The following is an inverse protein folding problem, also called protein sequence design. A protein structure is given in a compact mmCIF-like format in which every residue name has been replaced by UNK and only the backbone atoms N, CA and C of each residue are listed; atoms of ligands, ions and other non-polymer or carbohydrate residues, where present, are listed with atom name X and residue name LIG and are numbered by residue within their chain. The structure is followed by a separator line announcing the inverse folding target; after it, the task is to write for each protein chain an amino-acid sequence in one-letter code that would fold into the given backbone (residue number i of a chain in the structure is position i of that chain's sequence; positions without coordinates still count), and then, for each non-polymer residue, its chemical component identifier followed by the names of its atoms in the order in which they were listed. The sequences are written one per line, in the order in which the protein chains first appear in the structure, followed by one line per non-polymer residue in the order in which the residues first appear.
data_IF_451955540529
#
_entry.id   IF_451955540529
#
_cell.length_a   1.000
_cell.length_b   1.000
_cell.length_c   1.000
_cell.angle_alpha   90.00
_cell.angle_beta   90.00
_cell.angle_gamma   90.00
#
_symmetry.space_group_name_H-M   'P 1'
#
loop_
_entity.id
_entity.type
_entity.pdbx_description
1 polymer ?
#
# COMPACT_ATOMS: atom_id res chain seq x y z
N UNK A 1 47.68 1.60 14.07
CA UNK A 1 47.69 0.48 14.31
C UNK A 1 46.43 -0.22 15.07
N UNK A 2 45.49 -0.70 14.74
CA UNK A 2 45.16 -1.98 15.21
C UNK A 2 44.94 -1.84 16.79
N UNK A 3 43.58 -2.44 17.06
CA UNK A 3 42.86 -3.38 18.06
C UNK A 3 41.87 -3.46 18.00
N UNK A 4 41.38 -4.91 17.61
CA UNK A 4 40.07 -5.62 17.83
C UNK A 4 38.62 -5.09 17.13
N UNK A 5 38.46 -5.41 15.76
CA UNK A 5 37.76 -6.77 15.28
C UNK A 5 37.39 -7.74 16.75
N UNK A 6 36.27 -7.72 17.27
CA UNK A 6 35.52 -8.70 17.44
C UNK A 6 33.87 -7.85 17.35
N UNK A 7 33.03 -9.30 16.48
CA UNK A 7 31.58 -10.22 16.72
C UNK A 7 30.65 -9.21 17.48
N UNK A 8 29.99 -8.96 16.28
CA UNK A 8 28.61 -9.41 15.95
C UNK A 8 28.29 -9.82 16.86
N UNK A 9 26.77 -9.71 16.73
CA UNK A 9 25.49 -9.89 17.65
C UNK A 9 24.90 -9.83 19.28
N UNK A 10 23.91 -8.89 18.90
CA UNK A 10 23.24 -8.64 19.86
C UNK A 10 23.49 -7.25 20.84
N UNK A 11 22.77 -5.94 20.62
CA UNK A 11 21.10 -5.92 21.36
C UNK A 11 21.68 -4.24 21.14
N UNK A 12 20.16 -4.14 20.21
CA UNK A 12 19.04 -3.80 20.65
C UNK A 12 18.97 -2.44 21.67
N UNK A 13 19.11 -0.82 20.92
CA UNK A 13 18.47 0.46 21.03
C UNK A 13 18.04 0.88 19.90
N UNK A 14 16.89 1.06 19.51
CA UNK A 14 16.01 1.91 18.53
C UNK A 14 15.19 2.54 19.69
N UNK A 15 15.33 3.65 19.90
CA UNK A 15 14.93 4.83 20.24
C UNK A 15 13.15 5.04 19.73
N UNK A 16 12.25 4.91 20.56
CA UNK A 16 11.39 5.32 21.16
C UNK A 16 10.58 6.89 20.46
N UNK A 17 10.00 7.10 19.47
CA UNK A 17 9.60 8.23 19.39
C UNK A 17 8.20 8.15 18.80
N UNK A 18 7.39 8.35 19.76
CA UNK A 18 5.76 8.71 20.33
C UNK A 18 5.58 9.31 18.72
N UNK A 19 4.81 8.62 17.85
CA UNK A 19 3.79 9.22 16.87
C UNK A 19 2.75 8.84 17.26
N UNK A 20 1.69 9.85 17.86
CA UNK A 20 0.61 9.63 18.24
C UNK A 20 -0.10 9.62 16.64
N UNK A 21 -0.47 8.37 16.33
CA UNK A 21 -1.45 7.94 15.21
C UNK A 21 -2.70 8.38 16.15
N UNK A 22 -3.45 9.40 16.14
CA UNK A 22 -4.71 9.85 16.22
C UNK A 22 -5.45 9.01 15.00
N UNK A 23 -5.95 7.51 15.34
CA UNK A 23 -6.78 7.28 14.46
C UNK A 23 -8.26 7.81 14.40
N UNK A 24 -8.55 8.92 14.13
CA UNK A 24 -10.11 9.77 13.72
C UNK A 24 -10.46 9.04 12.36
N UNK A 25 -11.47 8.01 12.35
CA UNK A 25 -12.80 8.38 11.86
C UNK A 25 -12.32 6.82 10.85
N UNK A 26 -12.63 6.12 11.69
CA UNK A 26 -13.14 5.09 10.69
C UNK A 26 -14.72 5.08 11.00
N UNK A 27 -15.74 6.02 10.26
CA UNK A 27 -16.95 6.26 10.09
C UNK A 27 -17.24 4.74 9.60
N UNK A 28 -17.74 4.30 10.30
CA UNK A 28 -18.65 2.95 9.88
C UNK A 28 -20.02 3.33 8.63
N UNK A 29 -20.03 3.80 7.98
CA UNK A 29 -21.04 3.63 6.84
C UNK A 29 -21.45 2.76 6.21
N UNK A 30 -22.54 2.38 6.48
CA UNK A 30 -23.33 1.06 6.44
C UNK A 30 -24.39 0.96 4.79
N UNK A 31 -23.14 0.63 3.89
CA UNK A 31 -23.56 0.92 2.35
C UNK A 31 -23.25 -0.42 1.94
N UNK A 32 -23.88 -0.98 1.27
CA UNK A 32 -23.50 -2.52 0.60
C UNK A 32 -22.83 -2.37 -0.50
N UNK A 33 -21.77 -2.29 -0.82
CA UNK A 33 -21.18 -3.27 -1.55
C UNK A 33 -19.98 -3.95 -0.99
N UNK A 34 -19.98 -5.13 -0.37
CA UNK A 34 -18.92 -5.36 0.77
C UNK A 34 -18.05 -6.44 0.26
N UNK A 35 -16.88 -5.57 0.02
CA UNK A 35 -16.01 -5.94 -0.08
C UNK A 35 -15.08 -4.69 1.17
N UNK A 36 -14.36 -4.70 1.80
CA UNK A 36 -13.82 -3.87 2.63
C UNK A 36 -12.80 -3.02 1.91
N UNK A 37 -12.77 -1.56 2.20
CA UNK A 37 -12.42 -1.40 1.31
C UNK A 37 -9.89 -1.40 1.95
N UNK A 38 -10.00 -2.00 3.04
CA UNK A 38 -8.97 -2.61 3.70
C UNK A 38 -8.43 -4.00 2.65
N UNK A 39 -9.65 -4.41 2.21
CA UNK A 39 -9.10 -5.55 1.30
C UNK A 39 -8.90 -5.21 -0.11
N UNK A 40 -9.58 -4.70 -0.99
CA UNK A 40 -9.65 -3.69 -1.99
C UNK A 40 -7.83 -2.83 -2.35
N UNK A 41 -7.67 -2.08 -0.88
CA UNK A 41 -6.09 -1.84 -0.88
C UNK A 41 -4.94 -2.90 -0.89
N UNK A 42 -5.30 -3.58 0.09
CA UNK A 42 -4.65 -4.77 -0.33
C UNK A 42 -4.37 -5.06 -1.07
N UNK A 43 -5.82 -5.12 -1.93
CA UNK A 43 -4.97 -5.79 -3.48
C UNK A 43 -4.11 -5.22 -4.43
N UNK A 44 -5.03 -3.66 -4.32
CA UNK A 44 -3.80 -2.55 -4.55
C UNK A 44 -2.70 -2.74 -4.73
N UNK A 45 -1.89 -3.26 -3.40
CA UNK A 45 -0.82 -3.18 -2.79
C UNK A 45 -0.29 -4.66 -3.24
N UNK A 46 -0.89 -5.42 -3.05
CA UNK A 46 -0.24 -6.72 -3.73
C UNK A 46 -0.17 -7.01 -5.45
N UNK A 47 -1.09 -6.34 -5.74
CA UNK A 47 -0.66 -6.26 -7.46
C UNK A 47 0.30 -5.27 -8.04
N UNK A 48 0.52 -4.28 -7.33
CA UNK A 48 1.20 -3.23 -7.26
C UNK A 48 2.89 -4.11 -7.25
N UNK A 49 2.96 -4.22 -5.95
CA UNK A 49 4.01 -5.16 -5.87
C UNK A 49 4.51 -6.20 -6.56
N UNK A 50 3.67 -7.39 -7.35
CA UNK A 50 3.93 -8.25 -8.36
C UNK A 50 4.24 -7.58 -9.86
N UNK A 51 3.42 -5.86 -9.83
CA UNK A 51 4.30 -5.44 -11.47
C UNK A 51 5.06 -5.03 -11.08
N UNK A 52 5.87 -4.56 -9.77
CA UNK A 52 6.95 -4.05 -9.68
C UNK A 52 8.07 -5.11 -9.48
N UNK A 53 7.52 -6.02 -8.89
CA UNK A 53 8.52 -7.88 -9.23
C UNK A 53 8.64 -7.79 -10.64
N UNK A 54 7.67 -7.86 -11.29
CA UNK A 54 7.80 -8.27 -13.00
C UNK A 54 6.99 -7.46 -13.59
N UNK A 55 7.71 -6.50 -14.43
CA UNK A 55 7.15 -5.54 -15.02
C UNK A 55 6.74 -5.86 -16.59
N UNK A 56 5.24 -7.11 -16.56
CA UNK A 56 5.16 -7.49 -17.87
C UNK A 56 3.22 -6.78 -17.78
N UNK A 57 2.74 -6.94 -19.01
CA UNK A 57 1.64 -6.74 -19.07
C UNK A 57 0.27 -7.20 -18.53
N UNK A 58 0.55 -8.54 -18.17
CA UNK A 58 -0.25 -9.20 -17.37
C UNK A 58 -0.60 -8.65 -16.06
N UNK A 59 0.50 -8.60 -15.15
CA UNK A 59 1.28 -7.84 -13.78
C UNK A 59 0.31 -6.40 -13.63
N UNK A 60 0.79 -5.26 -14.78
CA UNK A 60 0.23 -4.10 -15.22
C UNK A 60 -0.92 -4.14 -15.66
N UNK A 61 -1.83 -4.83 -16.59
CA UNK A 61 -3.70 -4.95 -16.21
C UNK A 61 -3.93 -5.35 -15.11
N UNK A 62 -3.26 -6.41 -14.24
CA UNK A 62 -3.53 -6.50 -12.89
C UNK A 62 -3.72 -5.43 -11.92
N UNK A 63 -2.70 -5.10 -11.49
CA UNK A 63 -2.39 -3.63 -10.80
C UNK A 63 -3.09 -2.19 -11.31
N UNK A 64 -3.92 -2.32 -12.66
CA UNK A 64 -4.94 -1.45 -13.26
C UNK A 64 -6.01 -1.49 -12.94
N UNK A 65 -6.65 -3.00 -12.82
CA UNK A 65 -7.76 -3.48 -12.54
C UNK A 65 -8.06 -3.05 -11.14
N UNK A 66 -7.16 -3.39 -10.28
CA UNK A 66 -7.43 -3.38 -9.01
C UNK A 66 -7.42 -1.77 -8.76
N UNK A 67 -6.82 -0.87 -9.53
CA UNK A 67 -6.87 0.66 -9.23
C UNK A 67 -8.37 1.29 -9.06
N UNK A 68 -9.07 0.51 -10.53
CA UNK A 68 -10.30 0.79 -10.97
C UNK A 68 -11.10 0.44 -9.94
N UNK A 69 -11.24 -1.03 -9.66
CA UNK A 69 -11.68 -0.99 -8.21
C UNK A 69 -12.21 -0.60 -7.30
N UNK A 70 -10.92 -0.28 -6.82
CA UNK A 70 -10.66 0.92 -5.58
C UNK A 70 -11.20 1.90 -5.80
N UNK A 71 -11.38 2.68 -6.59
CA UNK A 71 -11.29 3.69 -6.85
C UNK A 71 -13.02 4.03 -7.21
N UNK A 72 -13.54 2.87 -7.73
CA UNK A 72 -15.29 2.78 -7.81
C UNK A 72 -15.39 2.48 -6.49
N UNK A 73 -15.27 1.38 -5.57
CA UNK A 73 -15.99 0.69 -4.43
C UNK A 73 -15.32 1.69 -3.45
N UNK A 74 -14.43 2.44 -3.28
CA UNK A 74 -14.26 3.33 -1.52
C UNK A 74 -13.78 4.50 -2.20
N UNK A 75 -14.70 5.35 -2.82
CA UNK A 75 -14.86 6.75 -3.74
C UNK A 75 -15.00 7.20 -2.41
N UNK A 76 -15.11 7.44 -1.10
CA UNK A 76 -15.21 8.56 -0.16
C UNK A 76 -14.08 8.14 0.78
N UNK A 77 -13.00 7.80 0.51
CA UNK A 77 -11.86 7.41 0.94
C UNK A 77 -10.89 8.88 0.40
N UNK A 78 -10.16 8.78 1.41
CA UNK A 78 -8.85 10.22 1.50
C UNK A 78 -7.62 10.01 0.22
N UNK A 79 -7.63 8.76 0.29
CA UNK A 79 -6.49 8.26 -0.63
C UNK A 79 -6.99 7.92 -1.72
N UNK A 80 -8.48 7.66 -2.47
CA UNK A 80 -8.37 7.81 -3.79
C UNK A 80 -8.07 8.65 -4.88
N UNK A 81 -7.68 9.83 -4.29
CA UNK A 81 -6.78 11.01 -5.53
C UNK A 81 -5.81 10.76 -6.15
N UNK A 82 -5.28 9.74 -4.95
CA UNK A 82 -3.98 9.31 -5.12
C UNK A 82 -3.73 8.26 -6.08
N UNK A 83 -4.80 7.56 -5.82
CA UNK A 83 -4.76 6.42 -6.95
C UNK A 83 -5.53 6.77 -8.31
N UNK A 84 -5.89 7.55 -8.23
CA UNK A 84 -6.79 8.06 -10.05
C UNK A 84 -5.46 8.73 -10.33
N UNK A 85 -4.26 9.32 -9.63
CA UNK A 85 -3.38 9.58 -10.43
C UNK A 85 -2.23 8.87 -10.98
N UNK A 86 -1.92 7.25 -10.00
CA UNK A 86 -1.49 6.70 -10.14
C UNK A 86 -2.08 5.64 -11.29
N UNK A 87 -3.38 5.62 -11.62
CA UNK A 87 -4.30 4.98 -12.73
C UNK A 87 -3.78 5.61 -13.86
N UNK A 88 -3.67 7.13 -13.74
CA UNK A 88 -3.85 8.19 -15.18
C UNK A 88 -1.70 7.68 -15.43
N UNK A 89 -1.38 7.34 -14.74
CA UNK A 89 0.17 7.46 -15.22
C UNK A 89 0.72 6.35 -15.29
N UNK A 90 0.25 4.80 -15.36
CA UNK A 90 0.08 3.47 -15.75
C UNK A 90 -0.13 3.56 -17.31
N UNK A 91 0.82 3.04 -17.52
CA UNK A 91 0.88 2.92 -19.52
C UNK A 91 0.98 1.46 -19.53
N UNK A 92 0.06 0.60 -19.33
CA UNK A 92 -0.08 -0.74 -19.60
C UNK A 92 0.59 -1.15 -21.32
N UNK A 93 0.95 -1.95 -21.87
CA UNK A 93 1.47 -1.93 -23.13
C UNK A 93 0.89 -3.78 -23.33
#
# INVERSE_FOLDING_TARGET
MKLLQIFSKKIFIITVLASSFVLTSCEKDENKINTDCIDLANNVTTTAQAYSADLNSANCNAYKAALEVYIAGCNNQTDVSSFETALKELECE
#
